data_IF_423426603638
#
_entry.id   IF_423426603638
#
_cell.length_a   1.000
_cell.length_b   1.000
_cell.length_c   1.000
_cell.angle_alpha   90.00
_cell.angle_beta   90.00
_cell.angle_gamma   90.00
#
_symmetry.space_group_name_H-M   'P 1'
#
loop_
_entity.id
_entity.type
_entity.pdbx_description
1 polymer ?
#
# COMPACT_ATOMS: atom_id res chain seq x y z
N UNK A 1 -10.42 -7.43 -8.61
CA UNK A 1 -11.24 -7.16 -10.06
C UNK A 1 -12.18 -8.44 -9.29
N UNK A 2 -13.32 -8.82 -9.38
CA UNK A 2 -14.10 -9.70 -9.23
C UNK A 2 -13.98 -10.73 -9.95
N UNK A 3 -14.33 -12.05 -9.46
CA UNK A 3 -14.06 -13.22 -10.78
C UNK A 3 -15.11 -14.65 -10.03
N UNK A 4 -15.39 -15.71 -10.96
CA UNK A 4 -15.94 -16.31 -10.21
C UNK A 4 -15.78 -17.22 -8.41
N UNK A 5 -14.42 -16.96 -8.32
CA UNK A 5 -13.92 -17.42 -7.42
C UNK A 5 -13.83 -16.50 -5.85
N UNK A 6 -14.78 -15.62 -6.41
CA UNK A 6 -14.71 -13.86 -5.39
C UNK A 6 -15.86 -14.47 -4.36
N UNK A 7 -15.87 -14.25 -3.11
CA UNK A 7 -16.81 -13.91 -2.09
C UNK A 7 -17.14 -12.51 -2.62
N UNK A 8 -18.10 -12.13 -1.21
CA UNK A 8 -18.61 -10.48 -0.97
C UNK A 8 -18.39 -10.39 0.66
N UNK A 9 -17.80 -9.34 0.62
CA UNK A 9 -17.55 -8.77 2.04
C UNK A 9 -18.36 -7.41 2.38
N UNK A 10 -19.34 -7.93 2.97
CA UNK A 10 -20.25 -6.82 3.60
C UNK A 10 -19.82 -6.37 5.29
N UNK A 11 -19.96 -4.85 5.41
CA UNK A 11 -19.86 -4.55 6.71
C UNK A 11 -21.39 -3.99 7.20
N UNK A 12 -22.15 -4.31 8.24
CA UNK A 12 -23.01 -4.10 8.70
C UNK A 12 -22.85 -3.22 10.06
N UNK A 13 -23.33 -1.74 10.00
CA UNK A 13 -22.74 -0.97 11.51
C UNK A 13 -24.11 -0.75 12.53
N UNK A 14 -24.32 -1.42 13.83
CA UNK A 14 -25.50 -1.49 14.42
C UNK A 14 -25.22 -0.73 15.19
N UNK A 15 -26.51 -0.78 16.17
CA UNK A 15 -26.23 -0.17 17.90
C UNK A 15 -25.58 -0.98 19.25
N UNK A 16 -24.98 -0.77 19.77
CA UNK A 16 -24.92 -1.77 20.73
C UNK A 16 -25.54 -2.69 21.55
N UNK A 17 -26.54 -2.29 22.02
CA UNK A 17 -27.74 -2.87 22.19
C UNK A 17 -28.48 -4.43 21.34
N UNK A 18 -28.13 -4.20 19.92
CA UNK A 18 -28.66 -5.13 19.02
C UNK A 18 -27.02 -6.06 18.45
N UNK A 19 -25.99 -6.04 18.64
CA UNK A 19 -24.97 -6.43 18.70
C UNK A 19 -24.78 -7.93 17.89
N UNK A 20 -24.96 -8.26 19.62
CA UNK A 20 -24.54 -9.87 19.76
C UNK A 20 -25.64 -10.14 19.14
N UNK A 21 -27.30 -10.36 18.91
CA UNK A 21 -27.99 -11.13 18.08
C UNK A 21 -28.14 -10.24 16.57
N UNK A 22 -27.10 -9.86 16.35
CA UNK A 22 -26.98 -9.23 14.89
C UNK A 22 -25.68 -10.37 14.01
N UNK A 23 -24.43 -10.74 15.30
CA UNK A 23 -23.60 -11.40 15.11
C UNK A 23 -24.16 -12.50 14.76
N UNK A 24 -24.56 -13.00 15.65
CA UNK A 24 -25.47 -14.64 15.41
C UNK A 24 -26.11 -15.12 14.32
N UNK A 25 -27.35 -13.70 14.19
CA UNK A 25 -28.54 -13.63 12.97
C UNK A 25 -27.02 -13.58 11.85
N UNK A 26 -26.05 -12.46 11.62
CA UNK A 26 -25.75 -12.36 10.08
C UNK A 26 -24.05 -12.32 10.05
N UNK A 27 -23.67 -12.37 11.08
CA UNK A 27 -22.18 -12.42 11.34
C UNK A 27 -21.65 -14.05 10.58
N UNK A 28 -20.43 -14.05 9.88
CA UNK A 28 -19.43 -15.13 9.26
C UNK A 28 -20.32 -16.32 9.54
N UNK A 29 -20.98 -17.28 8.68
CA UNK A 29 -21.06 -18.63 8.38
C UNK A 29 -20.51 -19.23 7.54
N UNK A 30 -19.92 -20.46 7.51
CA UNK A 30 -18.90 -21.71 7.01
C UNK A 30 -20.14 -21.76 6.40
N UNK A 31 -19.67 -21.68 4.63
CA UNK A 31 -20.20 -21.71 3.41
C UNK A 31 -20.39 -20.97 2.75
N UNK A 32 -21.02 -19.57 3.34
CA UNK A 32 -22.17 -18.43 2.75
C UNK A 32 -20.91 -17.90 1.46
N UNK A 33 -21.59 -16.82 0.06
CA UNK A 33 -20.57 -16.79 -0.55
C UNK A 33 -20.72 -14.92 0.10
N UNK A 34 -21.22 -14.87 0.87
CA UNK A 34 -21.44 -13.65 1.88
C UNK A 34 -20.70 -13.94 3.32
N UNK A 35 -19.63 -12.72 3.58
CA UNK A 35 -19.15 -12.82 4.34
C UNK A 35 -19.77 -11.35 5.41
N UNK A 36 -20.11 -11.41 6.37
CA UNK A 36 -20.94 -10.12 7.06
C UNK A 36 -20.00 -9.61 8.52
N UNK A 37 -19.39 -9.10 8.38
CA UNK A 37 -18.73 -8.07 9.25
C UNK A 37 -19.49 -7.33 10.05
N UNK A 38 -19.82 -7.63 11.49
CA UNK A 38 -21.06 -6.61 12.66
C UNK A 38 -20.53 -6.37 13.14
N UNK A 39 -20.67 -4.63 13.08
CA UNK A 39 -20.02 -3.77 14.04
C UNK A 39 -20.70 -3.08 15.00
N UNK A 40 -20.17 -2.16 15.96
CA UNK A 40 -20.66 -0.67 16.13
C UNK A 40 -19.76 0.07 15.52
N UNK A 41 -21.10 1.46 15.58
CA UNK A 41 -20.13 2.65 15.08
C UNK A 41 -18.92 3.09 16.39
N UNK A 42 -18.65 2.26 17.13
CA UNK A 42 -17.36 2.87 18.18
C UNK A 42 -16.15 1.61 17.55
N UNK A 43 -17.05 0.41 17.35
CA UNK A 43 -15.72 -0.82 16.77
C UNK A 43 -15.68 -0.49 15.36
N UNK A 44 -16.43 0.26 14.54
CA UNK A 44 -15.80 1.01 13.27
C UNK A 44 -14.94 1.64 13.82
N UNK A 45 -14.87 3.00 14.39
CA UNK A 45 -13.71 3.77 14.48
C UNK A 45 -12.33 3.03 15.26
N UNK A 46 -12.66 1.99 16.12
CA UNK A 46 -11.86 1.76 16.17
C UNK A 46 -11.14 0.69 15.10
N UNK A 47 -11.57 -0.16 14.45
CA UNK A 47 -11.09 -0.77 13.23
C UNK A 47 -10.59 0.40 12.37
N UNK A 48 -10.77 1.88 11.99
CA UNK A 48 -9.92 2.54 11.06
C UNK A 48 -9.09 2.98 11.87
N UNK A 49 -8.76 3.06 13.14
CA UNK A 49 -7.50 3.48 13.78
C UNK A 49 -6.07 2.98 13.13
N UNK A 50 -5.32 3.77 13.23
CA UNK A 50 -3.89 4.05 12.55
C UNK A 50 -2.57 3.26 13.21
N UNK A 51 -2.27 1.99 12.78
CA UNK A 51 -1.19 1.40 13.71
C UNK A 51 -2.09 0.52 14.44
N UNK A 52 -2.94 -0.41 14.15
CA UNK A 52 -3.60 -1.47 14.49
C UNK A 52 -3.50 -2.79 13.71
N UNK A 53 -3.64 -3.75 14.16
CA UNK A 53 -3.79 -4.99 13.09
C UNK A 53 -4.71 -5.03 12.34
N UNK A 54 -5.51 -4.14 12.36
CA UNK A 54 -6.63 -3.58 10.86
C UNK A 54 -6.07 -2.56 9.82
N UNK A 55 -5.00 -2.28 9.64
CA UNK A 55 -4.06 -1.52 9.04
C UNK A 55 -4.02 -2.03 7.34
N UNK A 56 -3.88 -4.18 7.53
CA UNK A 56 -4.49 -4.62 5.83
C UNK A 56 -5.12 -4.46 5.54
N UNK A 57 -6.79 -3.92 6.44
CA UNK A 57 -8.32 -4.17 5.40
C UNK A 57 -8.47 -2.54 5.13
N UNK A 58 -7.67 -1.63 5.54
CA UNK A 58 -7.62 -0.61 5.11
C UNK A 58 -8.01 0.16 3.00
N UNK A 59 -6.96 -0.63 2.22
CA UNK A 59 -7.70 -0.51 1.06
C UNK A 59 -8.67 -0.98 0.49
N UNK A 60 -9.68 -1.93 1.53
CA UNK A 60 -11.20 -2.62 0.79
C UNK A 60 -11.77 -1.15 1.25
N UNK A 61 -11.42 0.39 1.98
CA UNK A 61 -12.52 1.26 1.79
C UNK A 61 -12.09 2.21 0.91
N UNK A 62 -10.95 1.93 -0.06
CA UNK A 62 -10.58 3.30 -0.99
C UNK A 62 -10.99 4.13 -1.66
N UNK A 63 -11.98 2.91 -2.44
CA UNK A 63 -12.90 3.47 -3.60
C UNK A 63 -14.49 2.44 -2.64
N UNK A 64 -14.52 2.29 -1.53
CA UNK A 64 -16.30 1.43 -1.22
C UNK A 64 -17.02 2.97 -0.83
N UNK A 65 -18.68 2.81 -1.15
CA UNK A 65 -19.62 3.60 -0.73
C UNK A 65 -20.39 3.00 -0.13
N UNK A 66 -21.16 3.53 1.19
CA UNK A 66 -21.87 3.01 1.86
C UNK A 66 -23.25 2.45 1.13
N UNK A 67 -23.85 1.79 1.41
CA UNK A 67 -25.38 1.36 0.77
C UNK A 67 -26.40 2.06 1.43
N UNK A 68 -26.03 2.23 3.19
CA UNK A 68 -27.31 2.84 3.54
C UNK A 68 -26.12 3.35 4.75
N UNK A 69 -26.31 4.88 4.65
CA UNK A 69 -25.78 5.49 6.55
C UNK A 69 -26.92 7.14 6.74
N UNK A 70 -27.36 6.86 7.32
CA UNK A 70 -28.85 8.04 8.12
C UNK A 70 -28.30 9.03 8.73
N UNK A 71 -27.17 8.95 9.12
CA UNK A 71 -26.33 9.34 10.16
C UNK A 71 -25.06 10.61 9.34
N UNK A 72 -24.48 9.73 8.22
CA UNK A 72 -23.56 10.07 7.01
C UNK A 72 -22.05 10.28 8.14
N UNK A 73 -21.94 9.19 9.61
CA UNK A 73 -20.65 9.28 10.51
C UNK A 73 -20.33 8.36 9.93
N UNK A 74 -20.58 6.78 9.56
CA UNK A 74 -20.34 5.40 8.55
C UNK A 74 -19.45 6.14 7.46
N UNK A 75 -19.57 6.89 6.44
CA UNK A 75 -19.28 7.33 5.41
C UNK A 75 -17.73 8.22 5.76
N UNK A 76 -18.07 9.23 6.94
CA UNK A 76 -16.98 10.02 7.43
C UNK A 76 -16.06 8.99 7.51
N UNK A 77 -15.99 7.89 8.76
CA UNK A 77 -15.15 7.18 8.84
C UNK A 77 -14.16 6.52 8.12
N UNK A 78 -15.46 5.57 7.20
CA UNK A 78 -14.92 5.25 5.83
C UNK A 78 -13.73 5.57 4.98
N UNK A 79 -14.47 7.02 5.02
CA UNK A 79 -13.18 7.99 4.28
C UNK A 79 -11.93 8.64 4.81
N UNK A 80 -12.02 8.60 5.68
CA UNK A 80 -11.20 8.60 6.86
C UNK A 80 -10.35 7.00 7.28
N UNK A 81 -10.20 5.92 7.13
CA UNK A 81 -9.28 4.77 6.84
C UNK A 81 -9.23 4.54 5.78
N UNK A 82 -9.48 4.81 4.70
CA UNK A 82 -9.45 5.02 3.01
C UNK A 82 -8.08 5.47 2.87
N UNK A 83 -7.54 6.68 3.85
CA UNK A 83 -6.50 7.35 3.99
C UNK A 83 -5.49 7.41 4.46
N UNK A 84 -4.45 7.77 4.05
CA UNK A 84 -3.14 7.75 4.95
C UNK A 84 -3.00 9.27 5.87
N UNK A 85 -3.81 9.51 7.18
CA UNK A 85 -3.01 10.40 7.73
C UNK A 85 -2.04 11.29 7.44
N UNK A 86 -1.96 12.28 7.73
CA UNK A 86 -0.47 12.96 7.87
C UNK A 86 0.41 13.09 8.41
N UNK A 87 -0.19 12.71 9.92
CA UNK A 87 0.99 12.44 11.06
C UNK A 87 1.82 10.86 10.75
N UNK A 88 0.92 10.34 10.17
CA UNK A 88 1.12 9.20 10.04
C UNK A 88 2.03 8.71 9.01
N UNK A 89 1.56 9.68 7.75
CA UNK A 89 2.21 9.67 6.57
C UNK A 89 4.03 9.98 6.61
N UNK A 90 4.59 11.09 7.35
CA UNK A 90 5.71 11.04 7.07
C UNK A 90 6.54 9.99 7.82
N UNK A 91 6.49 9.12 8.94
CA UNK A 91 6.68 8.16 9.37
C UNK A 91 6.79 7.07 8.64
N UNK A 92 5.60 6.15 7.91
CA UNK A 92 5.46 5.44 6.90
C UNK A 92 6.56 5.99 5.46
N UNK A 93 6.46 7.32 4.98
CA UNK A 93 7.48 7.63 4.26
C UNK A 93 8.72 7.53 4.33
N UNK A 94 9.18 8.00 5.36
CA UNK A 94 10.93 7.77 6.17
C UNK A 94 10.95 6.48 6.28
N UNK A 95 10.78 5.20 6.87
CA UNK A 95 10.77 3.83 7.29
C UNK A 95 10.70 3.29 5.71
N UNK A 96 9.48 3.44 4.66
CA UNK A 96 9.52 2.67 3.57
C UNK A 96 10.49 2.95 2.55
N UNK A 97 10.57 4.79 2.10
CA UNK A 97 11.94 5.24 1.70
C UNK A 97 13.00 4.53 2.08
N UNK A 98 13.38 4.76 3.23
CA UNK A 98 15.04 3.98 3.84
C UNK A 98 14.85 2.74 3.57
N UNK A 99 13.98 2.12 4.08
CA UNK A 99 13.92 0.56 3.39
C UNK A 99 14.35 0.05 2.15
N UNK A 100 13.20 1.09 0.99
CA UNK A 100 13.54 0.75 -0.21
C UNK A 100 15.14 1.33 -0.63
N UNK A 101 15.64 2.15 -0.35
CA UNK A 101 16.71 2.43 -0.68
C UNK A 101 17.82 1.71 0.06
N UNK A 102 17.84 1.40 1.34
CA UNK A 102 18.78 0.17 1.73
C UNK A 102 18.66 -1.13 0.67
N UNK A 103 17.46 -1.51 0.08
CA UNK A 103 17.64 -2.56 -0.87
C UNK A 103 18.19 -2.15 -1.74
N UNK A 104 18.28 -0.86 -2.58
CA UNK A 104 18.95 -0.52 -3.69
C UNK A 104 19.90 -0.60 -3.63
N UNK A 105 20.89 -0.13 -2.22
CA UNK A 105 22.64 -0.49 -2.16
C UNK A 105 22.67 -2.10 -1.87
N UNK A 106 22.06 -2.88 -1.29
CA UNK A 106 22.07 -3.92 -1.15
C UNK A 106 22.37 -4.94 -2.59
N UNK A 107 21.21 -4.67 -3.47
CA UNK A 107 21.52 -4.89 -5.02
C UNK A 107 22.68 -4.98 -5.14
N UNK A 108 22.90 -3.32 -5.49
CA UNK A 108 24.31 -2.81 -6.21
C UNK A 108 25.69 -3.60 -5.58
N UNK A 109 25.52 -3.57 -4.01
CA UNK A 109 26.67 -4.69 -3.55
C UNK A 109 26.54 -6.12 -3.83
N UNK A 110 25.37 -6.65 -4.11
CA UNK A 110 25.68 -8.21 -4.24
C UNK A 110 25.65 -8.28 -5.77
N UNK A 111 25.46 -7.09 -7.11
CA UNK A 111 25.95 -6.82 -8.35
C UNK A 111 27.63 -7.31 -8.38
N UNK A 112 27.92 -6.18 -7.58
CA UNK A 112 29.39 -5.69 -7.98
C UNK A 112 29.95 -7.54 -7.24
N UNK A 113 29.73 -7.93 -6.15
CA UNK A 113 30.60 -9.14 -5.29
C UNK A 113 30.38 -10.18 -6.25
N UNK A 114 29.30 -10.08 -7.43
CA UNK A 114 29.23 -11.27 -8.54
C UNK A 114 27.89 -11.58 -8.35
N UNK A 115 27.27 -12.01 -7.06
CA UNK A 115 26.11 -12.36 -6.20
C UNK A 115 24.82 -12.31 -7.44
N UNK A 116 24.51 -12.13 -8.12
CA UNK A 116 23.14 -11.62 -9.28
C UNK A 116 21.73 -12.60 -8.59
N UNK A 117 22.04 -13.86 -8.04
CA UNK A 117 20.42 -14.45 -7.70
C UNK A 117 20.44 -13.56 -6.31
N UNK A 118 20.96 -13.23 -5.65
CA UNK A 118 20.88 -12.33 -4.04
C UNK A 118 20.35 -10.75 -4.54
N UNK A 119 21.22 -10.51 -5.74
CA UNK A 119 20.31 -8.74 -6.12
C UNK A 119 19.06 -9.37 -6.67
N UNK A 120 19.13 -10.19 -7.24
CA UNK A 120 17.43 -10.71 -7.29
C UNK A 120 16.40 -10.58 -6.67
N UNK A 121 17.01 -11.27 -5.33
CA UNK A 121 16.06 -11.20 -4.18
C UNK A 121 16.30 -9.84 -3.44
N UNK A 122 17.12 -9.12 -3.72
CA UNK A 122 16.99 -7.78 -2.91
C UNK A 122 15.96 -7.11 -4.01
N UNK A 123 15.96 -6.49 -4.98
CA UNK A 123 14.87 -6.24 -5.85
C UNK A 123 13.69 -6.97 -5.63
N UNK A 124 13.09 -7.76 -5.43
CA UNK A 124 11.80 -8.02 -4.81
C UNK A 124 11.47 -8.09 -3.51
N UNK A 125 12.36 -8.06 -2.64
CA UNK A 125 12.09 -7.50 -1.35
C UNK A 125 11.91 -6.11 -1.56
N UNK A 126 12.77 -5.24 -2.21
CA UNK A 126 12.31 -3.44 -2.29
C UNK A 126 11.19 -3.30 -2.73
N UNK A 127 10.74 -4.14 -3.89
CA UNK A 127 9.35 -3.86 -4.22
C UNK A 127 8.17 -3.27 -2.99
N UNK A 128 7.80 -4.60 -2.17
CA UNK A 128 7.01 -3.37 -1.25
C UNK A 128 7.47 -2.18 -0.53
N UNK A 129 8.57 -1.99 -0.07
CA UNK A 129 8.95 -0.49 0.44
C UNK A 129 8.84 0.85 -0.93
N UNK A 130 9.22 0.26 -1.83
CA UNK A 130 9.18 0.67 -2.78
C UNK A 130 7.85 1.25 -3.09
N UNK A 131 6.71 0.52 -3.25
CA UNK A 131 5.39 0.72 -3.32
C UNK A 131 4.82 1.88 -2.29
N UNK A 132 5.28 1.15 -1.28
CA UNK A 132 4.40 1.70 0.25
C UNK A 132 4.82 3.21 0.10
N UNK A 133 6.32 3.76 0.22
CA UNK A 133 6.64 4.62 -0.30
C UNK A 133 6.09 5.53 -1.14
N UNK A 134 5.70 5.39 -2.56
CA UNK A 134 5.22 6.44 -3.68
C UNK A 134 3.47 6.36 -3.02
N UNK A 135 3.12 5.31 -2.88
CA UNK A 135 1.49 5.49 -2.13
C UNK A 135 0.87 6.53 -1.23
N UNK A 136 2.08 6.55 -0.02
CA UNK A 136 2.11 7.01 0.96
C UNK A 136 2.19 8.58 0.74
N UNK A 137 3.38 9.01 -0.41
CA UNK A 137 3.33 10.46 -0.94
C UNK A 137 2.40 11.01 -1.21
N UNK A 138 1.84 10.05 -2.25
CA UNK A 138 0.09 10.26 -2.35
C UNK A 138 -0.83 10.43 -1.46
N UNK A 139 -0.87 10.97 -0.26
CA UNK A 139 -1.10 10.29 1.07
C UNK A 139 -2.63 9.18 0.66
N UNK A 140 -2.37 7.88 -0.14
CA UNK A 140 -3.42 6.69 -0.34
C UNK A 140 -2.39 5.86 0.09
N UNK A 141 -3.42 4.96 0.45
CA UNK A 141 -3.10 3.69 0.90
C UNK A 141 -2.53 2.37 -0.17
N UNK A 142 -1.82 1.48 -0.25
CA UNK A 142 -1.09 0.34 -1.07
C UNK A 142 -2.68 -0.25 -1.73
N UNK A 143 -2.97 -0.58 -2.63
CA UNK A 143 -3.55 -1.79 -2.69
C UNK A 143 -2.93 -3.07 -2.68
N UNK A 144 -4.13 -3.98 -2.57
CA UNK A 144 -3.27 -5.23 -2.89
C UNK A 144 -2.80 -5.22 -4.10
N UNK A 145 -1.62 -6.51 -4.52
CA UNK A 145 -1.49 -6.86 -5.35
C UNK A 145 -1.98 -7.22 -6.65
N UNK A 146 -3.19 -8.20 -6.55
CA UNK A 146 -4.17 -8.10 -7.39
C UNK A 146 -5.06 -6.93 -7.85
N UNK A 147 -5.01 -5.94 -7.44
CA UNK A 147 -5.70 -4.96 -7.26
C UNK A 147 -4.48 -3.67 -7.91
N UNK A 148 -3.63 -4.14 -8.12
CA UNK A 148 -1.91 -2.82 -8.04
C UNK A 148 -2.49 -2.30 -9.83
N UNK A 149 -2.44 -2.76 -10.49
CA UNK A 149 -2.43 -2.58 -11.88
C UNK A 149 -3.89 -2.00 -12.25
N UNK A 150 -4.57 -2.60 -12.08
CA UNK A 150 -6.13 -1.81 -11.90
C UNK A 150 -6.32 -0.31 -10.78
N UNK A 151 -5.66 -0.10 -9.72
CA UNK A 151 -5.72 0.74 -9.14
C UNK A 151 -5.02 2.06 -9.95
N UNK A 152 -3.73 1.55 -10.37
CA UNK A 152 -2.79 2.79 -11.09
C UNK A 152 -3.24 3.17 -12.75
N UNK A 153 -4.06 2.53 -13.29
CA UNK A 153 -4.58 2.24 -14.57
C UNK A 153 -6.02 3.31 -14.15
N UNK A 154 -6.38 3.00 -13.10
CA UNK A 154 -8.23 4.41 -12.67
C UNK A 154 -7.89 5.37 -11.77
N UNK A 155 -6.74 5.25 -11.52
CA UNK A 155 -6.18 6.26 -10.44
C UNK A 155 -5.26 6.38 -10.09
N UNK A 156 -4.16 7.34 -11.60
CA UNK A 156 -2.67 6.95 -11.66
C UNK A 156 -2.34 8.17 -10.64
N UNK A 157 -1.04 7.66 -10.11
CA UNK A 157 -0.14 8.74 -9.80
C UNK A 157 0.15 9.71 -9.69
N UNK A 158 -0.11 11.35 -9.27
CA UNK A 158 -0.49 12.51 -9.90
C UNK A 158 1.35 13.07 -9.85
N UNK A 159 1.84 12.84 -8.22
CA UNK A 159 3.47 13.24 -7.98
C UNK A 159 4.38 12.67 -8.76
N UNK A 160 4.36 11.45 -9.59
CA UNK A 160 5.27 10.98 -10.23
C UNK A 160 4.81 10.72 -11.84
N UNK A 161 6.18 10.42 -12.69
CA UNK A 161 5.96 10.16 -13.88
C UNK A 161 5.79 9.90 -14.58
N UNK A 162 5.18 8.57 -14.31
CA UNK A 162 4.77 7.60 -15.07
C UNK A 162 2.97 7.66 -15.60
N UNK A 163 2.99 7.77 -16.85
CA UNK A 163 2.03 7.48 -17.69
C UNK A 163 1.33 6.32 -17.38
N UNK A 164 -0.29 6.08 -17.54
CA UNK A 164 -1.28 4.79 -17.63
C UNK A 164 -0.10 3.51 -17.98
N UNK A 165 -0.29 2.82 -17.01
CA UNK A 165 0.66 1.31 -17.20
C UNK A 165 1.86 1.46 -17.40
N UNK A 166 2.95 2.88 -17.88
CA UNK A 166 4.05 2.49 -17.09
C UNK A 166 4.77 2.28 -15.98
N UNK A 167 4.31 2.30 -14.64
CA UNK A 167 4.59 1.47 -13.67
C UNK A 167 5.01 0.43 -13.81
N UNK A 168 3.57 -0.37 -13.95
CA UNK A 168 3.26 -1.66 -14.18
C UNK A 168 4.18 -2.80 -14.91
N UNK A 169 4.70 -2.25 -16.42
CA UNK A 169 5.35 -2.53 -16.83
C UNK A 169 6.92 -2.61 -16.76
N UNK A 170 7.10 -1.76 -15.55
CA UNK A 170 8.74 -1.81 -15.27
C UNK A 170 8.08 -2.69 -14.32
N UNK A 171 7.54 -2.52 -13.52
CA UNK A 171 7.90 -3.62 -12.17
C UNK A 171 7.63 -5.21 -13.31
N UNK A 172 6.64 -4.89 -14.23
CA UNK A 172 6.91 -7.02 -14.85
C UNK A 172 8.24 -6.97 -15.41
N UNK A 173 8.82 -5.93 -16.07
CA UNK A 173 9.93 -5.95 -16.99
C UNK A 173 11.09 -6.89 -15.36
N UNK A 174 11.01 -5.90 -14.03
CA UNK A 174 11.75 -6.39 -13.04
C UNK A 174 11.37 -7.55 -12.39
N UNK A 175 10.13 -8.20 -12.23
CA UNK A 175 10.17 -9.65 -12.32
C UNK A 175 10.73 -10.93 -13.39
N UNK A 176 10.22 -10.16 -14.43
CA UNK A 176 10.36 -11.38 -15.73
C UNK A 176 11.18 -11.49 -16.57
N UNK A 177 12.65 -10.71 -16.51
CA UNK A 177 13.52 -9.88 -17.73
C UNK A 177 14.52 -10.15 -16.85
N UNK A 178 14.66 -9.98 -15.10
CA UNK A 178 15.97 -9.90 -14.19
C UNK A 178 16.52 -8.60 -14.91
N UNK A 179 15.70 -7.45 -15.63
CA UNK A 179 16.42 -6.35 -15.87
C UNK A 179 16.25 -5.34 -14.11
N UNK A 180 17.86 -5.90 -13.72
CA UNK A 180 18.09 -5.40 -12.28
C UNK A 180 17.98 -3.77 -12.30
N UNK A 181 18.75 -3.54 -13.47
CA UNK A 181 18.92 -1.76 -14.00
C UNK A 181 17.61 -1.31 -13.70
N UNK A 182 16.17 -2.00 -13.91
CA UNK A 182 14.92 -0.72 -13.95
C UNK A 182 14.82 -0.57 -11.98
N UNK A 183 15.64 -1.16 -11.20
CA UNK A 183 15.05 -0.56 -9.71
C UNK A 183 15.87 0.38 -9.25
N UNK A 184 17.49 0.29 -10.19
CA UNK A 184 17.92 1.51 -10.06
C UNK A 184 17.40 2.83 -10.85
N UNK A 185 16.97 2.60 -11.83
CA UNK A 185 16.46 4.06 -12.60
C UNK A 185 15.21 4.13 -11.69
N UNK A 186 14.42 3.77 -10.98
CA UNK A 186 13.36 3.58 -9.81
C UNK A 186 13.67 4.54 -9.07
N UNK A 187 15.09 4.00 -8.56
CA UNK A 187 15.60 5.14 -7.19
C UNK A 187 15.94 6.55 -7.77
N UNK A 188 16.04 6.58 -9.18
CA UNK A 188 16.95 7.72 -9.90
C UNK A 188 15.53 8.35 -9.70
N UNK A 189 14.49 7.69 -10.36
CA UNK A 189 13.23 8.64 -10.68
C UNK A 189 12.53 9.32 -9.71
N UNK A 190 12.57 8.56 -8.23
CA UNK A 190 11.65 9.10 -6.93
C UNK A 190 13.00 10.01 -6.34
N UNK A 191 13.92 9.92 -6.71
CA UNK A 191 14.75 10.54 -5.76
C UNK A 191 14.56 12.15 -5.85
N UNK A 192 14.59 12.91 -7.09
CA UNK A 192 14.44 14.65 -7.28
C UNK A 192 12.63 14.51 -6.22
N UNK A 193 11.49 14.38 -6.58
CA UNK A 193 10.54 13.72 -5.96
C UNK A 193 10.35 13.96 -4.63
N UNK A 194 11.16 12.91 -4.03
CA UNK A 194 11.46 12.85 -2.46
C UNK A 194 11.60 13.95 -1.97
N UNK A 195 12.93 14.29 -2.23
CA UNK A 195 13.43 15.63 -1.97
C UNK A 195 13.25 16.76 -1.99
N UNK A 196 12.14 17.24 -2.97
CA UNK A 196 11.32 17.95 -3.02
C UNK A 196 9.93 18.17 -2.55
N UNK A 197 9.38 17.25 -1.88
CA UNK A 197 8.51 16.90 -0.22
C UNK A 197 8.91 16.59 0.95
N UNK A 198 10.46 17.27 1.47
CA UNK A 198 10.94 17.01 2.23
C UNK A 198 11.92 15.85 3.38
N UNK A 199 12.22 14.86 1.83
CA UNK A 199 12.65 13.45 2.35
C UNK A 199 14.10 13.46 2.29
N UNK A 200 14.96 14.83 2.01
CA UNK A 200 16.21 15.05 1.08
C UNK A 200 17.08 13.98 2.55
N UNK A 201 16.78 13.71 3.62
CA UNK A 201 17.66 13.27 4.73
C UNK A 201 17.64 11.52 4.65
N UNK A 202 16.87 11.14 3.86
CA UNK A 202 16.74 9.84 3.74
C UNK A 202 17.15 9.12 2.31
N UNK A 203 17.95 10.25 1.54
CA UNK A 203 18.82 9.74 0.56
C UNK A 203 20.60 10.39 1.26
N UNK A 204 20.42 11.39 1.88
CA UNK A 204 21.87 12.11 2.37
C UNK A 204 22.47 10.92 3.37
N UNK A 205 21.88 10.83 4.21
CA UNK A 205 22.30 9.38 5.37
C UNK A 205 22.79 8.18 4.60
N UNK A 206 22.98 7.92 3.59
CA UNK A 206 23.52 6.91 2.75
C UNK A 206 24.68 7.44 1.92
N UNK A 207 24.65 8.93 1.98
CA UNK A 207 25.53 9.13 0.77
C UNK A 207 27.30 8.70 1.75
N UNK A 208 28.03 8.23 0.92
CA UNK A 208 29.62 8.06 1.24
C UNK A 208 29.82 6.43 2.37
N UNK A 209 28.14 5.77 2.34
CA UNK A 209 28.61 4.47 3.16
C UNK A 209 28.51 3.53 2.07
N UNK A 210 28.10 3.92 0.48
CA UNK A 210 28.62 2.52 -0.29
C UNK A 210 29.28 3.29 -1.60
N UNK A 211 30.44 2.85 -2.37
CA UNK A 211 30.81 3.36 -3.61
C UNK A 211 30.35 2.18 -4.48
N UNK A 212 29.04 2.85 -4.88
CA UNK A 212 27.17 2.35 -5.79
C UNK A 212 27.90 3.21 -6.64
N UNK A 213 29.23 2.45 -7.74
CA UNK A 213 28.99 3.55 -9.59
C UNK A 213 29.37 4.66 -9.29
N UNK A 214 30.67 4.80 -9.10
CA UNK A 214 31.50 5.63 -9.89
C UNK A 214 31.47 5.46 -11.36
#
# INVERSE_FOLDING_TARGET
METKYSDYDAKMIVKDKVLQLYRRKYGNREKSQIEIGVFTLDGLKKHAEYGTKMVWDRYNFAHLKPLFDRTGKIKKIMREKARMPKKKQKVIISNALGAFINQVFRVEKNLRDGFKKAAKLEVIEGIPFFLEAIFALEGRVRPYNKYLEWELNKYPLTKFPWKKGELIKKLDDLLDKNKISIFHNLFITIRPIFKKNGYTRAFDEWKGCYQVGE
#
